data_IF_731682075352
#
_entry.id   IF_731682075352
#
_cell.length_a   1.000
_cell.length_b   1.000
_cell.length_c   1.000
_cell.angle_alpha   90.00
_cell.angle_beta   90.00
_cell.angle_gamma   90.00
#
_symmetry.space_group_name_H-M   'P 1'
#
loop_
_entity.id
_entity.type
_entity.pdbx_description
1 polymer ?
#
# COMPACT_ATOMS: atom_id res chain seq x y z
N UNK A 1 -14.01 6.28 -17.44
CA UNK A 1 -12.75 6.47 -16.79
C UNK A 1 -11.93 5.59 -17.17
N UNK A 2 -10.09 6.48 -16.92
CA UNK A 2 -9.39 5.62 -16.96
C UNK A 2 -9.43 4.58 -15.70
N UNK A 3 -8.74 3.40 -16.00
CA UNK A 3 -8.84 2.32 -14.81
C UNK A 3 -7.19 2.70 -14.10
N UNK A 4 -7.42 2.84 -13.40
CA UNK A 4 -5.96 2.94 -12.05
C UNK A 4 -5.50 1.67 -11.04
N UNK A 5 -4.49 1.53 -11.14
CA UNK A 5 -3.86 0.72 -10.41
C UNK A 5 -3.59 1.30 -8.47
N UNK A 6 -4.15 0.86 -7.63
CA UNK A 6 -3.89 0.99 -6.32
C UNK A 6 -3.40 0.24 -5.32
N UNK A 7 -2.86 0.44 -4.99
CA UNK A 7 -2.09 -0.72 -3.88
C UNK A 7 -2.45 -0.43 -2.65
N UNK A 8 -3.24 -1.04 -1.41
CA UNK A 8 -3.72 -1.42 -0.35
C UNK A 8 -2.37 -1.62 0.50
N UNK A 9 -2.12 -1.40 1.06
CA UNK A 9 -0.71 -1.81 2.66
C UNK A 9 -1.35 -1.56 3.15
N UNK A 10 -2.11 -2.38 3.90
CA UNK A 10 -3.33 -2.27 5.16
C UNK A 10 -3.03 -3.99 5.70
N UNK A 11 -2.52 -4.04 7.22
CA UNK A 11 -2.45 -5.15 7.90
C UNK A 11 -3.89 -6.08 8.10
N UNK A 12 -4.84 -4.89 8.36
CA UNK A 12 -6.06 -5.14 8.64
C UNK A 12 -7.17 -5.83 7.73
N UNK A 13 -7.17 -7.19 7.90
CA UNK A 13 -7.69 -7.73 6.66
C UNK A 13 -9.25 -7.22 6.34
N UNK A 14 -10.09 -7.08 7.20
CA UNK A 14 -11.71 -6.32 7.10
C UNK A 14 -11.66 -4.73 6.70
N UNK A 15 -10.56 -4.23 6.78
CA UNK A 15 -10.44 -2.55 6.27
C UNK A 15 -9.64 -2.88 4.64
N UNK A 16 -8.76 -4.22 4.34
CA UNK A 16 -8.39 -3.88 3.35
C UNK A 16 -9.66 -4.00 2.33
N UNK A 17 -9.98 -5.44 2.85
CA UNK A 17 -11.07 -5.72 2.09
C UNK A 17 -12.44 -5.05 1.59
N UNK A 18 -12.83 -4.16 2.10
CA UNK A 18 -13.63 -3.16 2.15
C UNK A 18 -13.02 -2.44 1.35
N UNK A 19 -11.73 -1.78 1.39
CA UNK A 19 -11.21 -0.56 0.28
C UNK A 19 -11.00 -1.40 -1.18
N UNK A 20 -10.92 -3.05 -1.05
CA UNK A 20 -10.76 -3.57 -2.67
C UNK A 20 -12.04 -3.78 -3.21
N UNK A 21 -13.23 -3.78 -1.99
CA UNK A 21 -14.62 -3.71 -2.77
C UNK A 21 -14.67 -2.50 -3.40
N UNK A 22 -14.61 -1.61 -2.61
CA UNK A 22 -15.23 -0.10 -3.19
C UNK A 22 -14.16 0.24 -4.57
N UNK A 23 -12.83 0.08 -4.39
CA UNK A 23 -12.11 0.13 -5.37
C UNK A 23 -12.30 -0.43 -6.73
N UNK A 24 -12.92 -1.20 -6.63
CA UNK A 24 -13.55 -2.38 -7.76
C UNK A 24 -14.86 -2.21 -8.02
N UNK A 25 -15.27 -1.76 -7.33
CA UNK A 25 -17.32 -0.75 -7.62
C UNK A 25 -16.75 0.31 -8.72
N UNK A 26 -15.95 0.63 -8.27
CA UNK A 26 -15.35 2.31 -9.08
C UNK A 26 -14.54 2.21 -10.66
N UNK A 27 -14.31 0.77 -10.58
CA UNK A 27 -13.37 0.24 -12.15
C UNK A 27 -12.05 0.30 -11.71
N UNK A 28 -11.66 0.18 -10.75
CA UNK A 28 -9.89 0.64 -10.70
C UNK A 28 -9.74 -1.20 -9.76
N UNK A 29 -8.23 -1.17 -10.32
CA UNK A 29 -8.04 -2.76 -9.96
C UNK A 29 -6.82 -1.93 -8.40
N UNK A 30 -7.28 -3.39 -7.90
CA UNK A 30 -6.61 -2.92 -6.16
C UNK A 30 -5.59 -4.03 -5.67
N UNK A 31 -4.67 -3.68 -5.32
CA UNK A 31 -3.74 -4.44 -4.99
C UNK A 31 -3.49 -4.58 -4.00
N UNK A 32 -3.74 -5.77 -2.98
CA UNK A 32 -3.53 -5.68 -1.73
C UNK A 32 -1.83 -6.51 -1.21
N UNK A 33 -1.89 -5.74 -0.40
CA UNK A 33 -0.50 -6.26 0.39
C UNK A 33 -0.25 -6.24 1.94
N UNK A 34 -0.07 -6.91 2.81
CA UNK A 34 -0.04 -7.01 3.99
C UNK A 34 1.26 -6.46 4.73
N UNK A 35 2.44 -6.66 3.96
CA UNK A 35 3.61 -6.13 4.87
C UNK A 35 4.46 -5.45 3.97
N UNK A 36 5.34 -4.69 4.66
CA UNK A 36 6.01 -3.70 3.73
C UNK A 36 7.26 -4.72 2.53
N UNK A 37 7.43 -5.54 3.05
CA UNK A 37 8.65 -6.37 2.26
C UNK A 37 7.50 -6.40 0.61
N UNK A 38 6.62 -6.45 0.47
CA UNK A 38 5.94 -7.21 -0.14
C UNK A 38 5.43 -5.57 -1.08
N UNK A 39 5.31 -4.43 -0.49
CA UNK A 39 4.78 -3.05 -0.63
C UNK A 39 6.10 -3.05 -1.85
N UNK A 40 7.36 -3.10 -0.73
CA UNK A 40 8.82 -2.49 -1.61
C UNK A 40 9.28 -3.78 -2.82
N UNK A 41 8.82 -4.81 -2.98
CA UNK A 41 9.08 -5.83 -3.95
C UNK A 41 8.19 -5.22 -5.41
N UNK A 42 6.82 -4.99 -5.01
CA UNK A 42 5.95 -4.27 -6.29
C UNK A 42 6.45 -3.06 -6.37
N UNK A 43 6.88 -1.78 -5.97
CA UNK A 43 7.36 -0.99 -6.21
C UNK A 43 8.74 -0.76 -6.86
N UNK A 44 9.26 -2.14 -6.63
CA UNK A 44 10.45 -2.08 -7.41
C UNK A 44 10.52 -2.61 -8.80
N UNK A 45 9.41 -3.85 -8.63
CA UNK A 45 9.27 -4.71 -9.86
C UNK A 45 8.02 -3.63 -11.28
N UNK A 46 7.37 -2.72 -10.44
CA UNK A 46 6.42 -2.14 -12.03
C UNK A 46 6.83 -0.22 -11.21
N UNK A 47 7.92 -0.21 -12.68
CA UNK A 47 8.18 1.68 -12.23
C UNK A 47 6.83 2.13 -13.10
N UNK A 48 6.20 2.22 -13.73
CA UNK A 48 5.23 2.64 -14.78
C UNK A 48 3.55 2.86 -13.90
N UNK A 49 3.30 1.83 -13.67
CA UNK A 49 1.39 1.45 -13.48
C UNK A 49 0.73 1.81 -11.62
N UNK A 50 1.74 2.06 -11.05
CA UNK A 50 1.27 1.97 -9.54
C UNK A 50 0.44 4.10 -9.37
N UNK A 51 -0.75 4.46 -9.66
CA UNK A 51 -1.63 5.66 -9.34
C UNK A 51 -1.50 6.20 -8.17
N UNK A 52 -1.66 5.26 -7.23
CA UNK A 52 -1.72 5.10 -5.72
C UNK A 52 -1.46 4.26 -4.79
N UNK A 53 -0.84 5.02 -3.96
CA UNK A 53 -0.26 3.89 -2.54
C UNK A 53 -1.88 4.40 -1.51
N UNK A 54 -2.29 3.45 -0.60
CA UNK A 54 -2.65 3.57 0.73
C UNK A 54 -2.51 3.07 1.56
N UNK A 55 -1.62 3.29 2.82
CA UNK A 55 -0.40 3.19 3.49
C UNK A 55 -1.22 3.36 4.97
N UNK A 56 -1.05 2.34 5.53
CA UNK A 56 -1.54 1.89 7.38
C UNK A 56 0.03 2.25 7.58
N UNK A 57 0.23 3.34 8.21
CA UNK A 57 1.52 3.47 8.91
C UNK A 57 1.68 2.63 9.80
N UNK A 58 1.01 1.63 10.45
CA UNK A 58 1.54 0.83 11.04
C UNK A 58 1.64 -0.71 10.56
N UNK A 59 2.06 -0.38 9.02
CA UNK A 59 1.95 -1.78 7.88
C UNK A 59 3.29 -2.68 9.32
N UNK A 60 3.04 -3.83 9.00
CA UNK A 60 4.38 -4.86 9.62
C UNK A 60 5.43 -4.71 8.71
N UNK A 61 6.07 -5.26 9.06
CA UNK A 61 7.78 -4.78 7.72
C UNK A 61 7.90 -6.05 7.03
N UNK A 62 7.38 -7.66 7.56
CA UNK A 62 7.44 -8.33 7.10
C UNK A 62 6.13 -9.83 7.51
N UNK A 63 6.42 -11.03 7.08
CA UNK A 63 5.59 -11.88 8.08
C UNK A 63 6.09 -12.56 9.28
N UNK A 64 7.13 -11.80 10.17
CA UNK A 64 7.27 -12.37 11.30
C UNK A 64 7.53 -11.37 12.51
N UNK A 65 6.81 -10.21 11.74
CA UNK A 65 6.92 -8.83 12.60
C UNK A 65 5.43 -8.28 12.97
N UNK A 66 4.68 -8.76 13.91
CA UNK A 66 3.25 -8.61 14.01
C UNK A 66 3.19 -6.95 13.99
N UNK A 67 4.07 -6.06 14.42
CA UNK A 67 4.21 -4.63 14.87
C UNK A 67 4.63 -3.80 14.66
N UNK A 68 4.68 -2.50 14.02
CA UNK A 68 5.62 -1.39 13.97
C UNK A 68 4.94 0.03 14.03
N UNK A 69 5.87 0.35 15.01
CA UNK A 69 5.31 1.72 15.59
C UNK A 69 5.94 2.55 14.99
N UNK A 70 7.28 2.43 14.16
CA UNK A 70 7.74 3.26 14.03
C UNK A 70 7.15 3.92 11.93
N UNK A 71 6.06 4.73 12.68
CA UNK A 71 5.39 5.33 11.23
C UNK A 71 5.90 6.10 10.58
N UNK A 72 7.17 6.91 10.87
CA UNK A 72 7.91 8.00 9.64
C UNK A 72 8.56 6.83 8.89
N UNK A 73 9.00 5.62 9.18
CA UNK A 73 10.39 5.25 9.20
C UNK A 73 9.33 4.43 7.32
N UNK A 74 8.87 4.26 7.69
CA UNK A 74 7.41 3.54 6.21
C UNK A 74 7.82 4.70 4.82
N UNK A 75 7.53 5.81 5.30
CA UNK A 75 7.48 6.33 4.24
C UNK A 75 8.52 6.93 3.77
N UNK A 76 9.92 7.00 4.89
CA UNK A 76 10.65 7.44 4.16
C UNK A 76 11.35 6.46 3.31
N UNK A 77 11.01 4.65 3.52
CA UNK A 77 11.87 3.91 3.07
C UNK A 77 11.08 4.00 1.56
N UNK A 78 9.48 3.90 1.30
CA UNK A 78 8.69 3.91 0.11
C UNK A 78 9.53 5.69 -0.52
N UNK A 79 9.70 6.14 -0.14
CA UNK A 79 10.21 7.41 -0.89
C UNK A 79 11.75 7.46 -1.31
N UNK A 80 12.77 6.54 -0.93
CA UNK A 80 13.80 6.15 -1.36
C UNK A 80 13.40 5.06 -2.18
N UNK A 81 12.81 4.61 -2.44
CA UNK A 81 12.06 3.46 -3.74
C UNK A 81 11.53 3.88 -4.79
N UNK A 82 10.87 4.60 -4.45
CA UNK A 82 9.55 5.06 -5.32
C UNK A 82 9.03 6.61 -5.00
N UNK A 83 10.29 7.26 -5.50
CA UNK A 83 9.87 8.36 -5.20
C UNK A 83 8.69 9.76 -5.36
N UNK A 84 8.42 9.25 -6.60
CA UNK A 84 7.29 9.78 -7.41
C UNK A 84 5.77 9.18 -6.82
N UNK A 85 5.30 7.95 -6.22
CA UNK A 85 4.36 7.48 -5.85
C UNK A 85 3.06 8.09 -5.40
N UNK A 86 2.35 8.26 -5.53
CA UNK A 86 1.35 8.98 -4.50
C UNK A 86 0.74 8.52 -3.67
N UNK A 87 0.99 8.49 -2.35
CA UNK A 87 0.53 7.99 -0.80
C UNK A 87 -0.42 8.73 -0.37
N UNK A 88 -1.76 7.99 -0.24
CA UNK A 88 -2.70 8.64 1.27
C UNK A 88 -2.23 7.69 2.16
N UNK A 89 -1.98 8.51 3.44
CA UNK A 89 -2.16 7.66 4.76
C UNK A 89 -3.29 7.51 5.41
N UNK A 90 -3.74 6.10 5.36
CA UNK A 90 -5.15 6.01 6.63
C UNK A 90 -4.52 5.17 7.43
N UNK A 91 -4.78 6.25 8.72
CA UNK A 91 -4.28 5.87 10.07
C UNK A 91 -5.60 5.91 11.11
N UNK A 92 -6.01 4.83 11.20
CA UNK A 92 -7.41 4.78 12.57
C UNK A 92 -6.71 5.18 13.42
#
# INVERSE_FOLDING_TARGET
MTQKTIVIAIAATDVQDSFSVALAETGHRAVAVKHLSELLAFLQLQTADIDLVVLDVRLPLNEREDNNDESIQIVRIIRRVAPQVPIIVFSG
#
